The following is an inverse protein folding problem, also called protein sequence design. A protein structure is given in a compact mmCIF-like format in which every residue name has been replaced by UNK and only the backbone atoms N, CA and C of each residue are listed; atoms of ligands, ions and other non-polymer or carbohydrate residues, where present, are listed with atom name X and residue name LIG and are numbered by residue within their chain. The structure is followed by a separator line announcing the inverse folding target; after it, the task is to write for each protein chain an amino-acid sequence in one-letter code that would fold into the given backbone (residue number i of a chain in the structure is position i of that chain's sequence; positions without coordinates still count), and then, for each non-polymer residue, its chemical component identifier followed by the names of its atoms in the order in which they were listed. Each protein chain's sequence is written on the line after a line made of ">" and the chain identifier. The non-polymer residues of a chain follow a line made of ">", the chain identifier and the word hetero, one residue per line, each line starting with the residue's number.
data_IF_468432743685
#
_entry.id   IF_468432743685
#
_cell.length_a   1.000
_cell.length_b   1.000
_cell.length_c   1.000
_cell.angle_alpha   90.00
_cell.angle_beta   90.00
_cell.angle_gamma   90.00
#
_symmetry.space_group_name_H-M   'P 1'
#
loop_
_entity.id
_entity.type
_entity.pdbx_description
1 polymer ?
#
# COMPACT_ATOMS: atom_id res chain seq x y z
N UNK A 1 10.25 2.90 22.72
CA UNK A 1 10.62 1.78 21.00
C UNK A 1 12.63 2.65 21.18
N UNK A 2 13.04 1.75 20.57
CA UNK A 2 15.27 2.11 20.02
C UNK A 2 14.72 3.90 19.37
N UNK A 3 15.30 4.53 20.05
CA UNK A 3 15.63 5.69 18.42
C UNK A 3 15.58 4.91 17.08
N UNK A 4 16.74 4.28 17.17
CA UNK A 4 17.15 3.65 15.43
C UNK A 4 15.42 2.77 14.81
N UNK A 5 14.79 2.38 15.82
CA UNK A 5 13.58 1.71 15.78
C UNK A 5 12.54 2.86 14.52
N UNK A 6 12.55 3.97 15.64
CA UNK A 6 11.72 4.79 14.63
C UNK A 6 12.87 5.30 13.85
N UNK A 7 14.12 5.91 13.93
CA UNK A 7 14.67 6.32 12.39
C UNK A 7 13.96 5.45 11.16
N UNK A 8 14.14 3.81 11.35
CA UNK A 8 13.80 3.09 10.41
C UNK A 8 12.27 3.31 9.96
N UNK A 9 11.35 3.63 10.91
CA UNK A 9 10.42 3.40 10.22
C UNK A 9 9.81 4.55 10.16
N UNK A 10 10.47 5.65 10.47
CA UNK A 10 10.23 7.25 9.58
C UNK A 10 10.51 7.16 7.80
N UNK A 11 11.97 6.55 7.83
CA UNK A 11 12.23 6.30 6.99
C UNK A 11 11.88 5.02 5.65
N UNK A 12 11.45 4.33 6.11
CA UNK A 12 10.26 3.45 5.91
C UNK A 12 8.79 4.06 5.18
N UNK A 13 8.14 4.99 5.63
CA UNK A 13 7.11 5.58 5.50
C UNK A 13 7.59 6.72 4.64
N UNK A 14 8.48 7.06 4.86
CA UNK A 14 9.08 8.42 3.50
C UNK A 14 8.99 7.68 2.00
N UNK A 15 9.89 6.28 2.13
CA UNK A 15 10.15 5.35 0.72
C UNK A 15 8.67 5.11 0.17
N UNK A 16 7.53 4.54 0.89
CA UNK A 16 6.59 4.38 0.99
C UNK A 16 5.36 5.38 0.46
N UNK A 17 5.63 6.83 0.73
CA UNK A 17 4.76 7.75 0.13
C UNK A 17 5.41 8.41 -1.38
N UNK A 18 7.05 8.14 -1.06
CA UNK A 18 7.72 8.75 -2.58
C UNK A 18 6.78 7.65 -3.79
N UNK A 19 7.18 6.29 -3.56
CA UNK A 19 6.51 5.41 -4.36
C UNK A 19 4.68 5.45 -4.47
N UNK A 20 4.53 6.34 -3.87
CA UNK A 20 3.15 5.84 -4.15
C UNK A 20 2.58 7.38 -4.48
N UNK A 21 3.54 8.41 -4.87
CA UNK A 21 3.59 10.09 -5.77
C UNK A 21 3.40 9.30 -7.25
N UNK A 22 4.73 8.36 -7.12
CA UNK A 22 5.22 8.12 -8.56
C UNK A 22 4.36 7.53 -9.44
N UNK A 23 3.33 6.33 -8.79
CA UNK A 23 2.36 5.62 -8.95
C UNK A 23 1.10 6.18 -9.48
N UNK A 24 0.91 7.31 -8.53
CA UNK A 24 0.39 8.50 -8.73
C UNK A 24 -0.35 8.49 -10.02
N UNK A 25 1.48 9.71 -10.63
CA UNK A 25 1.83 10.37 -11.87
C UNK A 25 1.53 9.55 -12.87
N UNK A 26 2.38 8.17 -12.92
CA UNK A 26 2.00 7.09 -13.79
C UNK A 26 0.69 6.84 -14.18
N UNK A 27 -0.21 6.93 -13.12
CA UNK A 27 -1.50 6.08 -13.08
C UNK A 27 -2.22 7.31 -13.98
N UNK A 28 -2.00 8.53 -13.93
CA UNK A 28 -3.11 9.64 -14.46
C UNK A 28 -2.01 9.68 -16.32
N UNK A 29 -1.14 9.63 -16.06
CA UNK A 29 -0.15 10.00 -17.89
C UNK A 29 -0.99 8.61 -18.50
N UNK A 30 -0.91 7.35 -18.19
CA UNK A 30 -1.84 6.07 -18.29
C UNK A 30 -2.86 6.46 -18.62
N UNK A 31 -4.03 6.92 -17.76
CA UNK A 31 -5.20 7.53 -18.20
C UNK A 31 -5.51 8.32 -19.49
N UNK A 32 -4.55 9.54 -19.48
CA UNK A 32 -4.60 10.20 -20.97
C UNK A 32 -4.19 9.78 -21.83
N UNK A 33 -3.61 8.97 -21.96
CA UNK A 33 -3.01 7.65 -22.86
C UNK A 33 -3.90 6.77 -23.41
N UNK A 34 -4.72 6.21 -23.04
CA UNK A 34 -5.86 5.10 -23.28
C UNK A 34 -6.79 5.50 -23.25
N UNK A 35 -6.90 7.12 -22.84
CA UNK A 35 -8.71 7.74 -23.11
C UNK A 35 -9.56 6.90 -22.09
N UNK A 36 -10.44 7.59 -21.13
CA UNK A 36 -11.52 7.28 -20.62
C UNK A 36 -12.42 5.56 -20.60
N UNK A 37 -13.04 5.86 -21.71
CA UNK A 37 -13.37 4.56 -22.25
C UNK A 37 -13.09 3.69 -21.97
N UNK A 38 -11.57 2.90 -22.26
CA UNK A 38 -11.11 1.92 -21.99
C UNK A 38 -10.53 2.11 -20.61
N UNK A 39 -10.24 2.90 -19.92
CA UNK A 39 -9.76 3.13 -18.80
C UNK A 39 -11.19 2.38 -17.78
N UNK A 40 -12.19 3.19 -18.11
CA UNK A 40 -13.67 2.21 -17.51
C UNK A 40 -13.75 0.97 -17.85
N UNK A 41 -13.42 0.58 -18.78
CA UNK A 41 -13.79 -0.93 -18.96
C UNK A 41 -12.34 -1.90 -18.15
N UNK A 42 -11.31 -1.34 -18.55
CA UNK A 42 -9.74 -1.92 -17.34
C UNK A 42 -10.49 -1.44 -15.55
N UNK A 43 -11.27 -0.98 -15.41
CA UNK A 43 -11.56 -1.00 -13.98
C UNK A 43 -12.78 -1.88 -13.65
N UNK A 44 -13.29 -2.19 -14.97
CA UNK A 44 -14.09 -2.98 -14.51
C UNK A 44 -13.92 -4.13 -14.66
N UNK A 45 -12.88 -4.70 -15.86
CA UNK A 45 -11.96 -6.24 -15.99
C UNK A 45 -11.47 -6.48 -14.91
N UNK A 46 -10.46 -5.87 -14.23
CA UNK A 46 -9.97 -5.55 -12.84
C UNK A 46 -11.18 -6.07 -11.09
N UNK A 47 -11.94 -5.20 -11.30
CA UNK A 47 -13.65 -5.82 -10.44
C UNK A 47 -13.66 -6.86 -10.78
N UNK A 48 -13.63 -7.57 -11.82
CA UNK A 48 -14.09 -8.95 -12.39
C UNK A 48 -15.77 -8.52 -12.30
N UNK A 49 -15.87 -7.72 -13.20
CA UNK A 49 -17.52 -6.97 -13.02
C UNK A 49 -18.20 -7.95 -14.62
N UNK A 50 -17.00 -8.44 -15.38
CA UNK A 50 -17.62 -9.18 -16.58
C UNK A 50 -18.05 -10.78 -16.03
N UNK A 51 -18.58 -11.36 -17.17
CA UNK A 51 -19.15 -12.62 -17.79
C UNK A 51 -17.28 -13.11 -17.70
N UNK A 52 -17.16 -14.67 -17.75
CA UNK A 52 -16.00 -14.98 -17.89
C UNK A 52 -15.82 -15.30 -19.60
N UNK A 53 -16.90 -14.95 -20.70
CA UNK A 53 -16.35 -14.93 -22.07
C UNK A 53 -16.02 -13.61 -22.10
N UNK A 54 -16.46 -12.53 -21.40
CA UNK A 54 -16.12 -11.14 -21.93
C UNK A 54 -14.67 -10.74 -21.20
N UNK A 55 -14.26 -11.62 -20.10
CA UNK A 55 -13.08 -11.47 -19.13
C UNK A 55 -11.80 -12.12 -20.50
N UNK A 56 -11.98 -12.81 -20.86
CA UNK A 56 -11.47 -13.51 -22.07
C UNK A 56 -11.32 -12.71 -23.33
N UNK A 57 -12.11 -12.05 -23.81
CA UNK A 57 -11.70 -11.33 -24.84
C UNK A 57 -11.10 -10.16 -24.27
N UNK A 58 -11.33 -9.49 -23.70
CA UNK A 58 -10.62 -8.10 -22.80
C UNK A 58 -9.31 -8.77 -22.69
N UNK A 59 -9.08 -9.75 -21.93
CA UNK A 59 -7.56 -10.11 -21.83
C UNK A 59 -6.68 -10.13 -23.38
N UNK A 60 -7.48 -10.56 -24.80
CA UNK A 60 -6.68 -11.18 -25.81
C UNK A 60 -6.19 -9.21 -26.13
N UNK A 61 -6.78 -8.73 -26.16
CA UNK A 61 -6.98 -7.00 -26.65
C UNK A 61 -6.14 -6.21 -25.80
N UNK A 62 -5.36 -6.62 -24.41
CA UNK A 62 -4.90 -6.04 -23.63
C UNK A 62 -3.45 -6.00 -24.58
N UNK A 63 -3.18 -4.22 -24.69
CA UNK A 63 -1.52 -3.78 -25.20
C UNK A 63 -0.70 -3.41 -24.10
N UNK A 64 0.59 -2.88 -24.45
CA UNK A 64 1.13 -2.82 -23.32
C UNK A 64 0.46 -1.53 -22.06
N UNK A 65 0.42 -0.53 -22.59
CA UNK A 65 -0.53 0.19 -21.44
C UNK A 65 -1.55 0.06 -20.66
N UNK A 66 -2.09 -1.13 -21.41
CA UNK A 66 -3.28 -1.14 -20.81
C UNK A 66 -2.82 -2.02 -19.45
N UNK A 67 -2.01 -3.37 -19.83
CA UNK A 67 -1.26 -4.05 -18.73
C UNK A 67 -0.48 -3.23 -17.64
N UNK A 68 0.19 -2.18 -18.18
CA UNK A 68 0.87 -0.82 -17.44
C UNK A 68 0.10 -0.75 -16.42
N UNK A 69 -1.03 -0.35 -16.48
CA UNK A 69 -2.49 0.67 -15.93
C UNK A 69 -3.20 -0.12 -14.90
N UNK A 70 -2.92 -1.31 -15.24
CA UNK A 70 -3.80 -2.65 -14.27
C UNK A 70 -2.78 -2.82 -13.36
N UNK A 71 -1.27 -2.82 -13.77
CA UNK A 71 -0.20 -3.19 -12.65
C UNK A 71 0.15 -1.72 -11.80
N UNK A 72 -0.15 -0.54 -12.11
CA UNK A 72 -0.05 0.33 -11.38
C UNK A 72 -0.88 0.26 -10.68
N UNK A 73 -2.41 0.34 -10.91
CA UNK A 73 -3.54 0.01 -9.68
C UNK A 73 -3.63 -1.11 -8.93
N UNK A 74 -2.72 -2.10 -9.17
CA UNK A 74 -2.34 -3.27 -8.06
C UNK A 74 -1.39 -2.71 -7.46
N UNK A 75 -0.57 -2.03 -7.98
CA UNK A 75 0.61 -2.14 -6.73
C UNK A 75 0.02 -0.48 -6.29
N UNK A 76 -0.81 0.60 -6.37
CA UNK A 76 -1.07 1.59 -5.46
C UNK A 76 -2.15 0.53 -4.43
N UNK A 77 -2.99 -0.38 -4.71
CA UNK A 77 -3.92 -0.95 -3.70
C UNK A 77 -2.35 -1.76 -2.67
N UNK A 78 -2.06 -2.35 -3.38
CA UNK A 78 -0.90 -3.57 -2.32
C UNK A 78 0.27 -2.48 -1.34
N UNK A 79 0.27 -0.91 -2.17
CA UNK A 79 0.83 -0.28 -1.10
C UNK A 79 0.04 0.62 -0.03
N UNK A 80 -1.20 0.91 -0.24
CA UNK A 80 -1.94 1.37 0.68
C UNK A 80 -2.20 -0.06 1.71
N UNK A 81 -2.61 -0.89 1.27
CA UNK A 81 -2.43 -2.15 1.97
C UNK A 81 -1.34 -2.55 3.17
N UNK A 82 -0.30 -2.28 2.67
CA UNK A 82 1.05 -2.43 3.88
C UNK A 82 0.74 -1.19 4.39
N UNK A 83 0.43 -0.10 3.92
CA UNK A 83 0.83 1.02 4.89
C UNK A 83 -0.73 1.12 6.18
N UNK A 84 -1.46 0.94 5.55
CA UNK A 84 -2.21 0.25 6.83
C UNK A 84 -1.75 -0.93 7.24
N UNK A 85 -1.42 -1.74 7.14
CA UNK A 85 -0.64 -2.68 8.14
C UNK A 85 0.40 -2.48 8.92
N UNK A 86 1.21 -1.24 8.38
CA UNK A 86 2.62 -0.97 8.96
C UNK A 86 2.12 -0.31 10.54
N UNK A 87 0.75 0.70 9.67
CA UNK A 87 0.49 1.81 10.97
C UNK A 87 -0.07 0.91 12.08
N UNK A 88 -0.78 -0.18 11.91
CA UNK A 88 -1.57 -1.23 12.82
C UNK A 88 -0.64 -1.59 13.88
N UNK A 89 0.09 -2.51 12.98
CA UNK A 89 1.79 -2.66 13.57
C UNK A 89 2.47 -1.70 14.42
N UNK A 90 2.34 -0.90 14.01
CA UNK A 90 3.09 0.42 14.75
C UNK A 90 2.05 0.45 16.51
N UNK A 91 0.66 0.89 16.32
CA UNK A 91 -0.14 1.07 16.92
C UNK A 91 -0.15 -0.21 18.26
N UNK A 92 0.20 -1.32 17.95
CA UNK A 92 0.40 -2.52 18.98
C UNK A 92 1.44 -2.93 19.46
N UNK A 93 2.58 -2.54 18.86
CA UNK A 93 4.01 -2.15 19.49
C UNK A 93 3.77 -0.67 20.43
N UNK A 94 2.84 0.04 20.34
CA UNK A 94 3.17 1.18 21.37
C UNK A 94 2.32 0.83 22.52
N UNK A 95 1.09 -0.18 22.09
CA UNK A 95 0.59 -0.02 23.18
C UNK A 95 0.66 -1.64 24.23
N UNK A 96 1.06 -2.77 23.84
CA UNK A 96 1.77 -3.43 24.52
C UNK A 96 3.81 -2.93 25.41
N UNK A 97 3.66 -1.91 25.20
CA UNK A 97 5.27 -0.54 25.58
C UNK A 97 4.18 0.18 27.44
N UNK A 98 2.79 0.50 27.09
CA UNK A 98 2.31 1.21 28.11
C UNK A 98 2.07 0.42 29.30
N UNK A 99 1.97 -1.13 29.18
CA UNK A 99 1.60 -2.45 30.23
C UNK A 99 3.05 -2.95 31.18
N UNK A 100 4.28 -2.09 30.33
CA UNK A 100 5.40 -2.61 31.47
C UNK A 100 5.45 -1.29 32.18
N UNK A 101 4.86 -1.77 33.81
CA UNK A 101 5.37 -0.80 34.94
C UNK A 101 6.71 -1.17 35.34
N UNK A 102 7.86 0.04 34.20
CA UNK A 102 8.37 0.10 35.05
C UNK A 102 9.41 0.18 36.15
N UNK A 103 8.51 0.91 37.44
CA UNK A 103 8.58 1.17 37.98
C UNK A 103 8.74 0.05 39.24
N UNK A 104 8.22 -0.87 38.87
CA UNK A 104 8.94 -2.25 39.78
C UNK A 104 10.30 -2.88 39.98
N UNK A 105 11.39 -2.39 39.38
CA UNK A 105 12.22 -2.40 38.68
C UNK A 105 13.28 -1.53 40.04
N UNK A 106 12.24 -0.68 40.09
CA UNK A 106 13.54 -0.08 41.11
C UNK A 106 13.08 0.20 42.43
N UNK A 107 13.08 -0.98 43.42
CA UNK A 107 12.96 -1.24 44.85
C UNK A 107 14.24 -1.13 45.04
N UNK A 108 14.70 -0.14 45.76
CA UNK A 108 16.30 -0.66 46.55
C UNK A 108 16.15 -1.54 47.52
N UNK A 109 16.80 -2.83 47.42
CA UNK A 109 17.16 -3.80 48.63
C UNK A 109 17.96 -2.75 50.04
N UNK A 110 16.81 -2.76 50.60
CA UNK A 110 17.45 -2.06 51.99
C UNK A 110 17.73 -3.36 52.84
N UNK A 111 18.78 -3.00 52.79
CA UNK A 111 19.92 -4.33 54.13
C UNK A 111 18.60 -3.90 55.33
#
# INVERSE_FOLDING_TARGET
>A
MGPEDRDFIEEAARALDASLRELAEEEERLKEVIGEERVRELAAYLRREFEPVDIEEIRRTLDFDDRRLISVWIRVERNRARRVAAGRSAMTLNAGREDIDITAFDKPKKK
#
